data_IF_959378527182
#
_entry.id   IF_959378527182
#
_cell.length_a   1.000
_cell.length_b   1.000
_cell.length_c   1.000
_cell.angle_alpha   90.00
_cell.angle_beta   90.00
_cell.angle_gamma   90.00
#
_symmetry.space_group_name_H-M   'P 1'
#
loop_
_entity.id
_entity.type
_entity.pdbx_description
1 polymer ?
#
# COMPACT_ATOMS: atom_id res chain seq x y z
N UNK A 1 18.97 -3.30 -18.00
CA UNK A 1 18.03 -2.70 -18.87
C UNK A 1 16.45 -3.18 -18.55
N UNK A 2 15.88 -2.20 -18.18
CA UNK A 2 14.47 -2.53 -17.93
C UNK A 2 13.67 -2.24 -18.94
N UNK A 3 13.04 -3.43 -19.53
CA UNK A 3 11.89 -3.47 -20.83
C UNK A 3 10.73 -2.59 -20.44
N UNK A 4 10.65 -1.62 -21.02
CA UNK A 4 9.49 -0.74 -20.97
C UNK A 4 8.68 -1.27 -22.08
N UNK A 5 7.58 -2.51 -21.45
CA UNK A 5 6.58 -3.09 -22.41
C UNK A 5 5.48 -1.78 -22.57
N UNK A 6 4.74 -2.40 -23.65
CA UNK A 6 3.81 -1.35 -24.64
C UNK A 6 2.27 -1.52 -23.15
N UNK A 7 1.86 -0.29 -23.54
CA UNK A 7 0.80 0.52 -22.43
C UNK A 7 -0.66 -0.59 -22.25
N UNK A 8 -0.63 -1.79 -23.45
CA UNK A 8 -1.67 -2.73 -24.27
C UNK A 8 -1.49 -3.59 -23.06
N UNK A 9 -0.76 -4.15 -22.43
CA UNK A 9 -0.69 -5.08 -21.56
C UNK A 9 -0.79 -4.84 -20.36
N UNK A 10 -1.09 -3.11 -19.72
CA UNK A 10 -1.24 -2.92 -18.81
C UNK A 10 -2.80 -1.95 -18.82
N UNK A 11 -3.28 -2.21 -20.00
CA UNK A 11 -5.13 -1.69 -19.75
C UNK A 11 -6.04 -2.34 -18.72
N UNK A 12 -5.80 -3.63 -18.48
CA UNK A 12 -6.30 -4.11 -16.64
C UNK A 12 -5.99 -4.20 -16.00
N UNK A 13 -5.18 -3.12 -15.53
CA UNK A 13 -4.83 -2.80 -14.06
C UNK A 13 -6.34 -1.54 -13.52
N UNK A 14 -7.53 -1.99 -13.34
CA UNK A 14 -8.55 -1.97 -12.83
C UNK A 14 -8.33 -0.69 -11.64
N UNK A 15 -8.66 0.66 -11.67
CA UNK A 15 -8.75 1.62 -10.99
C UNK A 15 -8.81 0.87 -9.32
N UNK A 16 -7.88 0.19 -8.89
CA UNK A 16 -8.03 0.20 -7.25
C UNK A 16 -7.02 1.12 -6.75
N UNK A 17 -7.69 0.59 -4.82
CA UNK A 17 -7.74 1.90 -3.96
C UNK A 17 -7.23 1.05 -2.75
N UNK A 18 -6.52 1.80 -2.23
CA UNK A 18 -6.04 1.75 -0.54
C UNK A 18 -6.86 2.71 0.29
N UNK A 19 -7.71 2.64 1.53
CA UNK A 19 -8.23 3.22 2.02
C UNK A 19 -7.76 3.27 3.53
N UNK A 20 -7.98 4.81 4.31
CA UNK A 20 -7.66 4.54 5.66
C UNK A 20 -8.78 3.41 6.37
N UNK A 21 -8.37 3.01 7.12
CA UNK A 21 -8.73 1.92 8.21
C UNK A 21 -8.75 2.71 9.50
N UNK A 22 -7.93 2.71 10.47
CA UNK A 22 -6.94 3.40 11.32
C UNK A 22 -6.11 3.96 11.84
N UNK A 23 -5.92 5.22 12.16
CA UNK A 23 -4.90 6.21 12.31
C UNK A 23 -4.52 5.93 14.23
N UNK A 24 -3.47 5.54 14.79
CA UNK A 24 -3.34 6.49 16.38
C UNK A 24 -2.02 7.02 16.20
N UNK A 25 -1.33 7.75 17.87
CA UNK A 25 -0.50 8.23 17.47
C UNK A 25 0.77 7.79 17.16
N UNK A 26 0.58 5.89 17.23
CA UNK A 26 1.88 5.21 16.86
C UNK A 26 1.80 4.19 16.41
N UNK A 27 0.65 3.98 15.58
CA UNK A 27 0.12 3.17 14.44
C UNK A 27 -0.81 3.67 13.10
N UNK A 28 -0.78 3.14 12.16
CA UNK A 28 -1.40 3.25 10.48
C UNK A 28 -1.71 2.24 10.39
N UNK A 29 -3.51 1.96 10.48
CA UNK A 29 -3.41 1.29 9.56
C UNK A 29 -4.25 1.16 7.97
N UNK A 30 -3.84 0.51 6.59
CA UNK A 30 -4.71 0.88 5.36
C UNK A 30 -5.05 -0.08 5.41
N UNK A 31 -6.35 0.02 4.68
CA UNK A 31 -6.97 -1.43 3.81
C UNK A 31 -6.88 -1.55 2.25
N UNK A 32 -6.66 -2.69 2.03
CA UNK A 32 -6.28 -2.53 0.38
C UNK A 32 -7.21 -2.98 -0.09
N UNK A 33 -8.12 -3.11 -0.90
CA UNK A 33 -9.35 -3.48 -2.36
C UNK A 33 -8.65 -3.88 -3.16
N UNK A 34 -8.78 -5.60 -3.53
CA UNK A 34 -8.44 -5.95 -4.67
C UNK A 34 -8.92 -5.39 -5.64
N UNK A 35 -8.95 -5.11 -7.45
CA UNK A 35 -9.72 -5.04 -8.32
C UNK A 35 -10.65 -6.05 -8.18
N UNK A 36 -12.11 -5.74 -8.89
CA UNK A 36 -12.59 -6.53 -8.97
C UNK A 36 -12.73 -8.16 -9.58
N UNK A 37 -12.18 -8.02 -9.94
CA UNK A 37 -11.50 -9.24 -11.10
C UNK A 37 -11.23 -10.52 -10.30
N UNK A 38 -11.76 -11.93 -10.56
CA UNK A 38 -11.17 -13.25 -10.15
C UNK A 38 -10.00 -13.43 -9.68
N UNK A 39 -9.01 -12.71 -10.16
CA UNK A 39 -7.48 -12.61 -10.60
C UNK A 39 -6.48 -12.53 -8.83
N UNK A 40 -7.57 -12.47 -7.91
CA UNK A 40 -7.16 -11.85 -6.60
C UNK A 40 -5.51 -12.94 -6.21
N UNK A 41 -5.69 -13.91 -6.74
CA UNK A 41 -4.48 -15.28 -6.22
C UNK A 41 -3.58 -14.98 -6.84
N UNK A 42 -3.77 -14.43 -8.36
CA UNK A 42 -2.41 -14.19 -9.15
C UNK A 42 -1.38 -13.26 -8.91
N UNK A 43 -1.65 -12.61 -7.77
CA UNK A 43 -1.27 -11.03 -7.54
C UNK A 43 -0.47 -11.16 -6.13
N UNK A 44 0.65 -10.35 -5.93
CA UNK A 44 0.99 -10.06 -4.67
C UNK A 44 1.06 -8.58 -4.59
N UNK A 45 0.17 -8.20 -3.27
CA UNK A 45 0.14 -6.89 -3.33
C UNK A 45 1.05 -6.57 -2.03
N UNK A 46 1.76 -5.70 -2.02
CA UNK A 46 2.86 -4.74 -1.43
C UNK A 46 2.20 -3.52 -1.03
N UNK A 47 2.34 -2.89 0.28
CA UNK A 47 1.94 -1.66 0.85
C UNK A 47 3.27 -0.98 1.61
N UNK A 48 3.13 0.16 1.41
CA UNK A 48 4.70 0.79 2.03
C UNK A 48 3.57 2.16 3.27
N UNK A 49 4.56 2.52 4.42
CA UNK A 49 4.19 3.84 4.99
C UNK A 49 5.12 4.78 5.12
N UNK A 50 5.34 5.40 3.44
CA UNK A 50 6.99 6.68 3.77
C UNK A 50 6.72 7.88 4.73
N UNK A 51 7.64 7.82 5.30
CA UNK A 51 7.60 9.11 6.28
C UNK A 51 8.20 10.34 5.28
N UNK A 52 7.95 11.64 5.81
CA UNK A 52 8.68 12.98 4.98
C UNK A 52 10.15 12.53 5.68
N UNK A 53 10.66 12.78 4.49
CA UNK A 53 11.94 13.09 4.37
C UNK A 53 12.99 13.41 5.40
N UNK A 54 13.00 14.58 6.12
CA UNK A 54 12.86 14.38 7.49
C UNK A 54 12.79 14.04 8.92
N UNK A 55 12.01 13.02 8.52
CA UNK A 55 11.63 12.13 9.52
C UNK A 55 12.45 10.85 9.23
N UNK A 56 13.55 10.91 10.26
CA UNK A 56 14.91 9.62 10.16
C UNK A 56 14.14 8.35 10.68
N UNK A 57 13.18 7.65 10.41
CA UNK A 57 12.33 6.43 10.85
C UNK A 57 12.64 5.67 9.42
N UNK A 58 12.31 4.53 9.48
CA UNK A 58 12.21 3.17 8.94
C UNK A 58 10.42 3.19 9.04
N UNK A 59 10.36 3.43 7.57
CA UNK A 59 9.02 3.06 6.94
C UNK A 59 8.51 1.51 7.43
N UNK A 60 7.33 1.54 7.89
CA UNK A 60 6.72 0.08 7.47
C UNK A 60 5.96 -0.52 6.12
N UNK A 61 5.53 -1.28 6.75
CA UNK A 61 4.59 -1.75 5.36
C UNK A 61 4.18 -3.35 5.55
N UNK A 62 3.61 -4.09 4.22
CA UNK A 62 3.32 -5.04 4.20
C UNK A 62 3.14 -5.61 3.21
N UNK A 63 3.66 -6.77 3.17
CA UNK A 63 3.26 -7.89 1.97
C UNK A 63 2.50 -8.53 1.84
N UNK A 64 1.03 -8.94 1.33
CA UNK A 64 -0.05 -9.61 1.26
C UNK A 64 -0.05 -10.58 -0.23
N UNK A 65 -0.19 -11.94 0.03
CA UNK A 65 -0.74 -12.49 -0.87
C UNK A 65 -2.04 -12.94 -0.85
N UNK A 66 -2.84 -13.36 -0.36
CA UNK A 66 -3.87 -13.67 0.00
C UNK A 66 -4.83 -12.45 0.52
N UNK A 67 -5.96 -11.82 -0.48
CA UNK A 67 -6.57 -10.34 0.39
C UNK A 67 -7.63 -11.21 0.94
N UNK A 68 -8.55 -12.49 0.35
CA UNK A 68 -9.33 -12.54 1.30
C UNK A 68 -8.86 -13.25 2.70
N UNK A 69 -7.84 -13.51 3.34
CA UNK A 69 -7.57 -13.70 4.45
C UNK A 69 -7.01 -12.70 5.49
N UNK A 70 -6.26 -11.78 4.89
CA UNK A 70 -6.15 -10.34 5.50
C UNK A 70 -6.55 -9.25 4.50
N UNK A 71 -6.31 -8.12 4.35
CA UNK A 71 -6.58 -6.84 3.95
C UNK A 71 -6.01 -5.82 3.92
N UNK A 72 -5.23 -5.76 5.02
CA UNK A 72 -5.16 -4.49 6.34
C UNK A 72 -3.28 -4.77 5.84
N UNK A 73 -3.13 -3.31 5.62
CA UNK A 73 -1.54 -3.01 6.01
C UNK A 73 -0.92 -1.97 6.73
N UNK A 74 -0.47 -2.43 8.02
CA UNK A 74 -0.18 -2.09 9.05
C UNK A 74 1.46 -1.32 9.11
N UNK A 75 1.82 -0.49 9.90
CA UNK A 75 2.84 0.38 10.73
C UNK A 75 2.39 0.57 11.99
N UNK A 76 3.33 -0.23 12.74
CA UNK A 76 3.58 -0.33 14.00
C UNK A 76 4.78 0.84 13.99
N UNK A 77 4.91 1.55 15.35
CA UNK A 77 6.07 2.20 15.67
C UNK A 77 6.09 3.57 14.96
N UNK A 78 4.67 3.82 14.53
CA UNK A 78 5.04 5.32 13.82
C UNK A 78 4.78 6.75 14.24
N UNK A 79 5.66 7.89 13.95
CA UNK A 79 5.50 8.86 14.82
C UNK A 79 4.61 9.65 14.56
N UNK A 80 4.09 10.37 16.31
CA UNK A 80 3.14 11.22 16.44
C UNK A 80 3.34 12.54 15.74
N UNK A 81 1.88 12.71 15.14
CA UNK A 81 1.57 14.19 15.03
C UNK A 81 2.36 14.44 13.50
N UNK A 82 2.42 13.00 12.56
CA UNK A 82 3.70 12.74 11.53
C UNK A 82 2.53 12.47 10.22
N UNK A 83 3.58 13.06 9.20
CA UNK A 83 2.39 12.72 7.86
C UNK A 83 3.23 11.67 6.96
N UNK A 84 2.43 10.73 6.31
CA UNK A 84 2.87 9.43 6.04
C UNK A 84 2.19 9.48 4.42
N UNK A 85 2.89 9.08 3.33
CA UNK A 85 2.30 8.69 2.62
C UNK A 85 2.16 7.45 1.77
N UNK A 86 1.13 6.70 2.09
CA UNK A 86 0.88 5.18 1.57
C UNK A 86 0.49 4.88 0.24
N UNK A 87 1.83 4.38 -0.49
CA UNK A 87 1.63 3.33 -1.38
C UNK A 87 1.53 2.20 -1.44
N UNK A 88 0.55 1.50 -1.88
CA UNK A 88 0.07 0.31 -2.54
C UNK A 88 0.87 -0.41 -3.71
N UNK A 89 0.87 -1.46 -4.24
CA UNK A 89 1.36 -2.01 -5.22
C UNK A 89 1.24 -3.46 -5.54
N UNK A 90 0.29 -3.81 -6.52
CA UNK A 90 -0.17 -5.41 -7.56
C UNK A 90 0.59 -5.64 -7.95
N UNK A 91 1.46 -6.61 -7.58
CA UNK A 91 2.48 -7.23 -8.31
C UNK A 91 2.31 -8.40 -8.98
N UNK A 92 2.86 -9.06 -10.22
CA UNK A 92 2.75 -10.78 -10.91
C UNK A 92 3.62 -11.05 -10.39
N UNK A 93 3.68 -11.86 -9.97
CA UNK A 93 5.19 -12.77 -9.16
C UNK A 93 5.65 -13.30 -10.60
N UNK A 94 5.39 -13.81 -11.54
CA UNK A 94 5.55 -13.81 -12.73
C UNK A 94 6.65 -13.39 -13.78
N UNK A 95 6.07 -11.73 -13.64
CA UNK A 95 6.46 -11.35 -14.88
C UNK A 95 6.78 -9.47 -13.86
N UNK A 96 6.91 -9.54 -12.85
CA UNK A 96 7.54 -8.26 -11.97
C UNK A 96 6.79 -7.27 -12.59
N UNK A 97 5.55 -7.25 -13.48
CA UNK A 97 4.32 -6.10 -13.61
C UNK A 97 3.95 -5.14 -12.29
N UNK A 98 4.04 -4.83 -12.01
CA UNK A 98 3.28 -3.64 -10.93
C UNK A 98 2.65 -2.49 -11.18
N UNK A 99 1.62 -2.90 -10.46
CA UNK A 99 0.67 -1.22 -10.70
C UNK A 99 0.14 -0.83 -9.52
N UNK A 100 0.30 0.58 -9.37
CA UNK A 100 0.40 1.29 -7.97
C UNK A 100 -1.42 1.52 -8.25
N UNK A 101 -1.64 1.60 -6.64
CA UNK A 101 -2.98 1.69 -6.07
C UNK A 101 -3.17 4.07 -5.85
N UNK A 102 -4.13 4.07 -6.43
CA UNK A 102 -4.41 5.38 -5.79
C UNK A 102 -3.51 5.67 -4.49
N UNK A 103 -2.72 6.60 -4.26
CA UNK A 103 -1.89 6.74 -2.66
C UNK A 103 -3.12 7.59 -2.32
N UNK A 104 -3.05 7.19 -0.97
CA UNK A 104 -3.52 8.38 0.34
C UNK A 104 -2.20 9.08 0.61
N UNK A 105 -2.06 10.04 1.20
CA UNK A 105 -1.88 11.00 2.28
C UNK A 105 -2.45 10.70 4.15
N UNK A 106 -1.87 10.29 4.95
CA UNK A 106 -2.44 9.75 6.24
C UNK A 106 -1.27 10.34 7.27
N UNK A 107 -2.05 11.16 8.40
CA UNK A 107 -1.43 11.49 9.15
C UNK A 107 -2.06 10.71 11.02
N UNK A 108 -0.64 10.51 11.39
CA UNK A 108 -1.05 9.92 12.98
C UNK A 108 -1.54 11.03 13.72
N UNK A 109 -1.99 10.47 14.86
CA UNK A 109 -2.55 11.40 15.59
C UNK A 109 -1.96 12.04 16.93
N UNK A 110 -2.13 13.06 17.43
CA UNK A 110 -1.61 14.18 18.26
C UNK A 110 -1.33 12.50 19.65
N UNK A 111 -0.17 12.47 20.35
CA UNK A 111 -0.08 12.05 21.39
C UNK A 111 -1.29 12.23 23.14
N UNK A 112 -1.90 10.92 22.64
CA UNK A 112 -3.62 11.26 23.88
C UNK A 112 -4.90 10.96 23.40
N UNK A 113 -4.62 11.03 21.94
CA UNK A 113 -6.10 11.28 21.09
C UNK A 113 -6.30 9.59 20.51
#
# INVERSE_FOLDING_TARGET
>A
MFNVYNLEDIQFVDLWYAFIENRTADSLTMDIDPPMHNYASAYVYAGTFDPAADLNVYGGGCEIRHLSEDTNCQSDLAVPDAEYHFRAFLCTPNRLLCAKALGNRIWTRAPGK
#
